data_IF_305620741583
#
_entry.id   IF_305620741583
#
_cell.length_a   1.000
_cell.length_b   1.000
_cell.length_c   1.000
_cell.angle_alpha   90.00
_cell.angle_beta   90.00
_cell.angle_gamma   90.00
#
_symmetry.space_group_name_H-M   'P 1'
#
loop_
_entity.id
_entity.type
_entity.pdbx_description
1 polymer ?
#
# COMPACT_ATOMS: atom_id res chain seq x y z
N UNK A 1 11.07 0.10 54.72
CA UNK A 1 12.40 1.26 53.48
C UNK A 1 11.75 1.65 52.51
N UNK A 2 10.98 2.54 51.93
CA UNK A 2 10.68 2.96 50.51
C UNK A 2 12.11 3.04 49.53
N UNK A 3 12.18 2.36 48.99
CA UNK A 3 13.41 2.77 47.91
C UNK A 3 12.73 2.97 46.47
N UNK A 4 12.49 4.73 46.07
CA UNK A 4 12.62 4.97 45.05
C UNK A 4 12.27 3.83 44.02
N UNK A 5 11.00 4.41 43.79
CA UNK A 5 9.99 3.97 42.16
C UNK A 5 10.70 5.27 41.17
N UNK A 6 10.83 6.17 41.69
CA UNK A 6 11.02 6.91 40.67
C UNK A 6 12.55 6.81 39.76
N UNK A 7 13.43 6.04 40.67
CA UNK A 7 14.81 6.23 39.67
C UNK A 7 14.92 4.78 39.20
N UNK A 8 13.93 4.08 39.26
CA UNK A 8 13.47 2.90 38.40
C UNK A 8 13.52 3.34 37.07
N UNK A 9 12.41 4.38 37.27
CA UNK A 9 11.36 4.31 35.89
C UNK A 9 12.51 5.39 35.14
N UNK A 10 13.07 6.13 35.24
CA UNK A 10 14.14 6.73 34.65
C UNK A 10 15.11 6.28 33.88
N UNK A 11 15.09 4.84 34.62
CA UNK A 11 16.48 3.91 33.43
C UNK A 11 15.90 3.03 32.53
N UNK A 12 14.17 3.38 32.44
CA UNK A 12 13.59 2.64 31.75
C UNK A 12 13.28 2.68 30.09
N UNK A 13 13.60 4.43 30.39
CA UNK A 13 12.63 5.54 29.62
C UNK A 13 13.46 5.42 28.29
N UNK A 14 15.22 5.54 28.08
CA UNK A 14 15.56 4.91 26.75
C UNK A 14 15.14 3.19 26.15
N UNK A 15 14.99 2.79 26.72
CA UNK A 15 14.65 1.39 26.25
C UNK A 15 12.92 1.30 25.83
N UNK A 16 12.37 1.96 26.32
CA UNK A 16 11.22 2.53 26.22
C UNK A 16 11.02 2.88 24.42
N UNK A 17 11.92 4.18 24.44
CA UNK A 17 12.35 4.90 23.40
C UNK A 17 12.42 4.32 22.41
N UNK A 18 13.47 3.23 22.31
CA UNK A 18 13.89 2.31 21.53
C UNK A 18 12.92 1.43 21.05
N UNK A 19 11.99 0.60 21.63
CA UNK A 19 10.71 -0.41 21.57
C UNK A 19 10.11 0.86 20.74
N UNK A 20 9.50 2.07 20.94
CA UNK A 20 8.76 2.30 20.04
C UNK A 20 9.78 2.79 19.31
N UNK A 21 10.77 2.75 18.46
CA UNK A 21 11.34 2.70 17.40
C UNK A 21 11.58 1.64 16.27
N UNK A 22 10.96 0.57 16.83
CA UNK A 22 10.77 -0.81 16.55
C UNK A 22 9.37 -0.68 16.22
N UNK A 23 8.45 -0.31 16.95
CA UNK A 23 7.24 -0.23 16.49
C UNK A 23 6.79 0.84 14.99
N UNK A 24 7.51 2.00 15.35
CA UNK A 24 7.42 2.69 13.90
C UNK A 24 8.19 2.45 13.00
N UNK A 25 9.08 1.42 12.58
CA UNK A 25 9.65 0.78 11.62
C UNK A 25 8.69 -0.61 11.44
N UNK A 26 8.37 -1.04 11.93
CA UNK A 26 7.19 -2.05 11.59
C UNK A 26 5.91 -1.03 10.60
N UNK A 27 5.69 -0.32 11.64
CA UNK A 27 4.05 0.61 11.12
C UNK A 27 4.43 1.08 9.71
N UNK A 28 6.09 1.06 9.20
CA UNK A 28 6.51 1.83 8.12
C UNK A 28 6.84 0.72 6.81
N UNK A 29 7.08 -0.30 7.34
CA UNK A 29 6.86 -1.87 6.41
C UNK A 29 5.23 -2.46 6.61
N UNK A 30 5.19 -2.12 7.49
CA UNK A 30 3.17 -2.71 7.14
C UNK A 30 2.30 -1.26 5.96
N UNK A 31 2.53 -0.44 6.13
CA UNK A 31 2.32 0.85 5.06
C UNK A 31 2.66 0.70 3.83
N UNK A 32 4.17 0.20 3.74
CA UNK A 32 4.50 -0.09 2.28
C UNK A 32 3.47 -0.83 1.80
N UNK A 33 3.81 -2.54 2.35
CA UNK A 33 2.83 -3.58 2.23
C UNK A 33 1.71 -3.65 1.75
N UNK A 34 0.75 -2.93 2.72
CA UNK A 34 -0.38 -2.36 2.28
C UNK A 34 -0.46 -1.45 1.33
N UNK A 35 0.14 -0.67 0.68
CA UNK A 35 0.16 0.40 -0.35
C UNK A 35 0.48 -0.44 -2.08
N UNK A 36 1.51 -1.09 -1.71
CA UNK A 36 1.95 -2.86 -2.68
C UNK A 36 0.84 -3.34 -2.90
N UNK A 37 -0.21 -3.86 -1.69
CA UNK A 37 -1.44 -4.68 -1.84
C UNK A 37 -2.74 -4.03 -2.43
N UNK A 38 -2.78 -2.77 -2.49
CA UNK A 38 -3.88 -1.92 -3.13
C UNK A 38 -3.35 -0.94 -3.87
N UNK A 39 -2.31 -0.96 -4.48
CA UNK A 39 -1.80 -0.12 -6.12
C UNK A 39 -2.89 -0.11 -7.02
N UNK A 40 -3.69 -0.87 -7.31
CA UNK A 40 -4.72 -0.21 -8.08
C UNK A 40 -6.19 0.15 -7.94
N UNK A 41 -7.14 -0.17 -6.57
CA UNK A 41 -7.63 0.31 -5.77
C UNK A 41 -7.47 2.01 -6.27
N UNK A 42 -8.39 2.14 -6.88
CA UNK A 42 -8.59 3.83 -7.66
C UNK A 42 -8.61 4.88 -6.46
N UNK A 43 -9.67 4.67 -5.78
CA UNK A 43 -10.38 5.77 -4.97
C UNK A 43 -8.97 5.48 -3.36
N UNK A 44 -8.03 4.48 -3.27
CA UNK A 44 -7.29 4.08 -2.26
C UNK A 44 -7.01 5.63 -0.96
N UNK A 45 -7.38 5.85 -0.29
CA UNK A 45 -6.70 7.00 0.59
C UNK A 45 -6.72 6.59 1.80
N UNK A 46 -5.49 5.66 2.16
CA UNK A 46 -5.74 5.32 4.06
C UNK A 46 -5.75 6.17 4.84
N UNK A 47 -5.11 7.56 4.62
CA UNK A 47 -4.81 8.68 5.31
C UNK A 47 -6.14 9.22 5.99
N UNK A 48 -6.98 9.06 4.91
CA UNK A 48 -7.85 9.92 5.42
C UNK A 48 -9.14 9.30 5.88
N UNK A 49 -8.63 7.65 6.38
CA UNK A 49 -9.34 6.97 7.33
C UNK A 49 -9.19 6.67 8.62
N UNK A 50 -9.52 7.06 9.32
CA UNK A 50 -9.84 6.72 11.13
C UNK A 50 -9.65 5.60 11.03
N UNK A 51 -9.61 4.56 10.65
CA UNK A 51 -9.27 3.03 10.75
C UNK A 51 -8.07 2.22 10.04
N UNK A 52 -7.63 3.58 9.49
CA UNK A 52 -6.04 3.41 9.02
C UNK A 52 -4.82 4.14 10.23
N UNK A 53 -5.43 5.16 10.82
CA UNK A 53 -4.99 5.39 12.07
C UNK A 53 -5.15 4.59 13.58
N UNK A 54 -6.23 3.92 13.75
CA UNK A 54 -6.06 2.76 14.51
C UNK A 54 -5.19 1.77 14.08
N UNK A 55 -5.33 1.55 13.26
CA UNK A 55 -4.92 0.25 12.46
C UNK A 55 -3.07 0.46 12.73
N UNK A 56 -2.82 1.61 12.32
CA UNK A 56 -1.46 1.90 12.46
C UNK A 56 -0.34 1.93 13.76
N UNK A 57 -1.25 2.61 14.36
CA UNK A 57 -1.22 2.68 16.20
C UNK A 57 -0.79 1.16 16.69
N UNK A 58 -1.93 0.35 16.06
CA UNK A 58 -1.39 -0.99 16.29
C UNK A 58 -0.43 -1.84 16.02
N UNK A 59 0.15 -1.26 14.60
CA UNK A 59 0.84 -1.74 14.26
C UNK A 59 2.95 -1.12 14.72
N UNK A 60 2.14 -0.54 15.60
CA UNK A 60 3.36 0.22 16.76
C UNK A 60 3.38 -0.42 17.47
N UNK A 61 2.31 -0.48 18.41
CA UNK A 61 1.93 -0.79 19.63
C UNK A 61 2.65 -2.14 20.52
N UNK A 62 1.94 -2.74 19.36
CA UNK A 62 2.05 -4.10 19.40
C UNK A 62 3.77 -5.12 19.62
N UNK A 63 4.72 -4.19 18.66
CA UNK A 63 5.98 -4.47 18.31
C UNK A 63 6.57 -3.95 19.89
N UNK A 64 6.29 -2.82 19.84
CA UNK A 64 6.99 -2.08 21.56
C UNK A 64 6.50 -2.84 22.45
N UNK A 65 5.13 -3.64 22.59
CA UNK A 65 4.54 -4.33 24.01
C UNK A 65 5.57 -5.55 24.00
N UNK A 66 5.72 -6.16 22.71
CA UNK A 66 6.78 -7.63 22.55
C UNK A 66 7.96 -7.26 23.13
N UNK A 67 9.29 -6.43 22.44
CA UNK A 67 9.80 -6.08 22.87
C UNK A 67 10.22 -5.40 24.40
N UNK A 68 9.27 -5.04 24.60
CA UNK A 68 9.24 -4.20 25.97
C UNK A 68 9.27 -6.15 27.32
N UNK A 69 8.43 -6.72 26.75
CA UNK A 69 8.34 -7.87 27.56
C UNK A 69 9.66 -8.55 27.14
N UNK A 70 9.69 -8.75 26.21
CA UNK A 70 11.25 -9.87 25.98
C UNK A 70 12.45 -8.76 26.73
N UNK A 71 12.58 -7.63 26.60
CA UNK A 71 13.52 -6.75 27.85
C UNK A 71 13.41 -6.77 29.26
N UNK A 72 12.16 -7.05 29.59
CA UNK A 72 11.85 -7.25 30.89
C UNK A 72 12.01 -8.55 31.58
N UNK A 73 11.19 -9.43 30.88
CA UNK A 73 11.31 -10.75 31.19
C UNK A 73 12.33 -11.66 31.11
N UNK A 74 12.91 -11.62 29.67
CA UNK A 74 13.88 -12.23 29.36
C UNK A 74 15.39 -12.18 29.65
N UNK A 75 15.62 -10.92 29.68
CA UNK A 75 17.03 -10.29 30.07
C UNK A 75 17.15 -10.20 32.05
N UNK A 76 17.82 -10.73 32.20
CA UNK A 76 18.05 -10.58 33.45
C UNK A 76 18.54 -9.46 34.08
N UNK A 77 19.55 -8.81 33.13
CA UNK A 77 20.57 -7.77 33.09
C UNK A 77 20.64 -6.73 31.38
N UNK A 78 19.94 -6.16 31.83
CA UNK A 78 19.57 -4.64 30.65
C UNK A 78 20.47 -5.07 29.62
N UNK A 79 20.32 -4.83 28.26
CA UNK A 79 21.82 -4.70 27.44
C UNK A 79 22.35 -3.14 27.38
N UNK A 80 23.07 -3.16 27.61
CA UNK A 80 23.96 -1.88 27.07
C UNK A 80 23.69 -0.95 25.56
N UNK A 81 23.22 0.31 25.97
CA UNK A 81 22.74 0.63 24.61
C UNK A 81 23.94 0.87 23.87
N UNK A 82 23.93 0.24 22.43
CA UNK A 82 25.65 0.28 21.50
C UNK A 82 24.30 0.45 20.59
N UNK A 83 25.92 0.98 19.72
CA UNK A 83 25.22 1.09 18.72
C UNK A 83 24.44 -0.31 17.32
N UNK A 84 25.43 -1.78 18.08
CA UNK A 84 25.00 -3.39 17.54
C UNK A 84 23.12 -3.15 18.01
N UNK A 85 23.13 -2.90 19.48
CA UNK A 85 22.06 -3.16 20.01
C UNK A 85 20.80 -2.53 19.40
N UNK A 86 21.17 -1.17 19.02
CA UNK A 86 19.79 -0.39 18.22
C UNK A 86 19.78 -1.02 16.51
N UNK A 87 21.09 -1.64 16.18
CA UNK A 87 20.74 -2.40 14.99
C UNK A 87 20.12 -3.43 14.79
N UNK A 88 20.13 -4.17 15.83
CA UNK A 88 19.07 -5.41 16.63
C UNK A 88 17.82 -5.18 16.72
N UNK A 89 17.60 -3.60 17.01
CA UNK A 89 16.08 -3.30 16.93
C UNK A 89 15.74 -3.01 15.95
N UNK A 90 16.39 -2.21 14.80
CA UNK A 90 15.71 -1.83 13.34
C UNK A 90 15.36 -3.20 12.85
N UNK A 91 16.66 -4.17 12.76
CA UNK A 91 15.70 -5.64 12.83
C UNK A 91 15.07 -6.15 12.68
N UNK A 92 14.38 -6.12 14.45
CA UNK A 92 13.15 -6.86 14.49
C UNK A 92 12.19 -6.03 14.76
N UNK A 93 12.02 -4.62 14.31
CA UNK A 93 11.31 -3.80 13.53
C UNK A 93 10.49 -4.55 12.01
N UNK A 94 11.66 -4.51 11.47
CA UNK A 94 11.87 -4.60 9.95
C UNK A 94 10.97 -6.41 10.13
N UNK A 95 11.62 -7.56 10.36
CA UNK A 95 11.37 -8.79 10.43
C UNK A 95 10.05 -8.90 11.82
N UNK A 96 9.28 -8.14 11.88
CA UNK A 96 7.88 -8.36 13.14
C UNK A 96 7.12 -9.52 13.13
N UNK A 97 7.23 -8.89 11.58
CA UNK A 97 5.98 -9.92 10.95
C UNK A 97 6.32 -11.73 11.14
N UNK A 98 7.29 -11.90 10.80
CA UNK A 98 8.05 -13.22 10.51
C UNK A 98 8.28 -13.82 11.73
N UNK A 99 9.21 -13.26 12.34
CA UNK A 99 9.26 -13.37 13.82
C UNK A 99 7.83 -13.76 14.99
N UNK A 100 6.87 -13.32 14.63
CA UNK A 100 5.58 -13.35 15.43
C UNK A 100 5.06 -14.50 14.74
N UNK A 101 5.11 -14.99 13.24
CA UNK A 101 4.64 -16.37 13.06
C UNK A 101 5.31 -17.04 13.05
N UNK A 102 6.71 -17.26 13.39
CA UNK A 102 7.50 -17.79 14.10
C UNK A 102 7.45 -18.08 15.46
N UNK A 103 7.63 -17.39 16.08
CA UNK A 103 6.95 -17.24 17.57
C UNK A 103 5.43 -17.73 18.27
N UNK A 104 4.58 -17.99 17.03
CA UNK A 104 3.47 -18.96 17.19
C UNK A 104 3.29 -20.05 17.05
N UNK A 105 4.17 -20.41 15.61
CA UNK A 105 4.42 -22.25 15.26
C UNK A 105 5.24 -22.46 16.52
N UNK A 106 6.39 -21.69 17.36
CA UNK A 106 7.03 -22.32 18.21
C UNK A 106 6.16 -22.34 19.66
N UNK A 107 5.08 -21.96 19.72
CA UNK A 107 4.29 -21.68 21.14
C UNK A 107 5.12 -21.09 21.81
N UNK A 108 5.52 -20.13 21.55
CA UNK A 108 6.75 -19.41 22.80
C UNK A 108 5.94 -18.16 23.32
N UNK A 109 5.19 -17.65 22.69
CA UNK A 109 3.71 -16.57 23.57
C UNK A 109 2.31 -17.45 22.80
N UNK A 110 1.36 -16.70 23.70
CA UNK A 110 -0.27 -16.87 23.74
C UNK A 110 -0.02 -16.60 22.21
N UNK A 111 -1.17 -18.08 21.70
CA UNK A 111 -1.24 -18.29 20.23
C UNK A 111 -2.25 -16.97 19.64
N UNK A 112 -2.57 -15.59 20.46
CA UNK A 112 -3.10 -14.67 20.24
C UNK A 112 -2.96 -13.41 19.59
N UNK A 113 -2.05 -13.39 19.57
CA UNK A 113 -1.36 -12.06 19.52
C UNK A 113 -0.90 -11.62 17.60
N UNK A 114 -0.99 -13.21 16.78
CA UNK A 114 -1.57 -12.41 15.36
C UNK A 114 -2.69 -12.44 15.49
N UNK A 115 -3.74 -13.20 16.17
CA UNK A 115 -5.40 -12.79 16.12
C UNK A 115 -5.34 -11.24 16.33
N UNK A 116 -5.02 -10.59 17.06
CA UNK A 116 -5.33 -9.34 17.52
C UNK A 116 -4.42 -8.42 16.15
N UNK A 117 -3.16 -8.51 15.88
CA UNK A 117 -2.68 -7.78 13.95
C UNK A 117 -3.69 -8.61 13.15
N UNK A 118 -4.14 -9.53 13.05
CA UNK A 118 -4.75 -9.86 12.10
C UNK A 118 -6.69 -9.75 11.69
N UNK A 119 -6.85 -9.59 13.07
CA UNK A 119 -8.14 -9.06 13.42
C UNK A 119 -8.27 -7.68 12.63
N UNK A 120 -7.23 -6.82 12.78
CA UNK A 120 -7.22 -5.32 12.21
C UNK A 120 -6.83 -5.10 11.46
N UNK A 121 -5.94 -6.03 10.69
CA UNK A 121 -5.96 -6.64 8.92
C UNK A 121 -7.10 -6.41 8.56
N UNK A 122 -7.57 -7.30 9.05
CA UNK A 122 -8.80 -7.90 8.14
C UNK A 122 -10.22 -7.23 7.62
N UNK A 123 -10.34 -6.12 9.57
CA UNK A 123 -11.69 -5.42 10.08
C UNK A 123 -10.45 -3.61 8.72
N UNK A 124 -9.53 -3.41 8.08
CA UNK A 124 -9.38 -2.76 7.36
C UNK A 124 -9.74 -2.75 6.22
N UNK A 125 -9.18 -4.05 5.90
CA UNK A 125 -9.13 -4.75 4.35
C UNK A 125 -10.83 -4.89 3.87
N UNK A 126 -11.28 -5.53 5.14
CA UNK A 126 -13.02 -5.43 4.82
C UNK A 126 -13.82 -3.91 4.47
N UNK A 127 -13.11 -2.95 5.18
CA UNK A 127 -13.49 -1.59 5.37
C UNK A 127 -12.98 -0.86 3.76
N UNK A 128 -12.22 -1.08 3.40
CA UNK A 128 -11.55 -0.67 1.94
C UNK A 128 -12.33 -1.57 0.75
N UNK A 129 -12.05 -2.51 0.56
CA UNK A 129 -13.00 -3.43 -0.23
C UNK A 129 -14.40 -3.05 0.00
N UNK A 130 -15.15 -2.68 0.49
CA UNK A 130 -16.42 -1.96 0.82
C UNK A 130 -17.11 -0.83 0.25
N UNK A 131 -15.57 0.52 1.01
CA UNK A 131 -15.74 1.80 0.43
C UNK A 131 -15.07 1.87 -1.55
N UNK A 132 -14.51 0.63 -2.06
CA UNK A 132 -14.20 0.85 -2.87
C UNK A 132 -15.02 0.36 -4.57
N UNK A 133 -15.61 -0.84 -3.96
CA UNK A 133 -16.54 -1.53 -4.63
C UNK A 133 -17.38 -0.84 -5.63
N UNK A 134 -18.52 -0.15 -4.62
CA UNK A 134 -19.27 1.11 -5.74
C UNK A 134 -18.52 1.89 -6.59
N UNK A 135 -18.17 2.76 -5.88
CA UNK A 135 -17.15 3.74 -6.72
C UNK A 135 -16.51 3.54 -7.60
N UNK A 136 -15.67 2.30 -7.52
CA UNK A 136 -14.70 1.85 -8.91
C UNK A 136 -15.77 1.32 -9.64
N UNK A 137 -16.70 0.91 -9.70
CA UNK A 137 -17.85 0.15 -11.12
C UNK A 137 -18.30 1.80 -11.60
N UNK A 138 -18.67 2.33 -10.61
CA UNK A 138 -19.09 3.79 -11.23
C UNK A 138 -18.41 4.53 -12.04
N UNK A 139 -16.67 4.43 -11.65
CA UNK A 139 -16.00 5.08 -12.45
C UNK A 139 -15.37 4.75 -13.50
N UNK A 140 -15.23 3.22 -13.45
CA UNK A 140 -15.06 2.43 -15.20
C UNK A 140 -16.36 2.27 -15.84
N UNK A 141 -17.44 2.41 -15.42
CA UNK A 141 -18.67 2.63 -15.94
C UNK A 141 -18.64 3.99 -16.85
N UNK A 142 -18.57 5.19 -16.30
CA UNK A 142 -18.33 6.53 -16.84
C UNK A 142 -17.31 7.14 -17.54
N UNK A 143 -15.95 6.01 -17.19
CA UNK A 143 -14.84 6.58 -18.07
C UNK A 143 -15.20 5.35 -19.36
N UNK A 144 -15.74 4.54 -19.18
CA UNK A 144 -16.15 3.93 -20.76
C UNK A 144 -17.03 4.61 -21.61
N UNK A 145 -18.18 5.34 -21.05
CA UNK A 145 -19.10 6.81 -21.41
C UNK A 145 -18.04 7.54 -21.62
N UNK A 146 -17.11 8.47 -21.09
CA UNK A 146 -16.49 9.33 -21.64
C UNK A 146 -15.43 9.30 -22.85
N UNK A 147 -14.58 7.96 -22.81
CA UNK A 147 -14.09 7.25 -23.69
C UNK A 147 -15.23 7.16 -25.17
N UNK A 148 -16.22 6.88 -24.96
CA UNK A 148 -16.90 6.49 -26.62
C UNK A 148 -17.14 7.93 -27.30
N UNK A 149 -16.96 8.97 -26.38
CA UNK A 149 -17.49 10.37 -26.89
C UNK A 149 -15.80 11.05 -27.76
N UNK A 150 -14.88 10.37 -26.97
CA UNK A 150 -13.80 10.85 -27.74
C UNK A 150 -13.11 11.29 -28.85
N UNK A 151 -12.50 12.12 -28.91
CA UNK A 151 -12.11 12.67 -30.04
C UNK A 151 -11.00 11.86 -30.80
N UNK A 152 -11.04 11.22 -31.97
CA UNK A 152 -10.34 10.30 -32.67
C UNK A 152 -8.50 10.37 -32.26
N UNK A 153 -8.27 11.91 -32.58
CA UNK A 153 -6.80 12.20 -32.35
C UNK A 153 -6.53 12.39 -31.45
N UNK A 154 -7.84 12.36 -30.35
CA UNK A 154 -7.46 12.63 -28.69
C UNK A 154 -6.52 11.34 -28.04
N UNK A 155 -7.77 10.04 -28.58
CA UNK A 155 -7.45 8.49 -28.86
C UNK A 155 -6.43 8.41 -29.08
N UNK A 156 -5.75 8.81 -30.36
CA UNK A 156 -4.68 8.21 -30.98
C UNK A 156 -3.07 8.86 -30.20
N UNK A 157 -3.49 10.40 -29.50
CA UNK A 157 -2.33 10.57 -29.17
C UNK A 157 -2.00 10.04 -27.41
N UNK A 158 -3.43 9.29 -26.89
CA UNK A 158 -3.22 8.93 -25.76
C UNK A 158 -2.95 7.40 -25.44
N UNK A 159 -2.91 6.74 -26.64
CA UNK A 159 -2.72 5.93 -27.30
C UNK A 159 -0.87 5.90 -27.47
N UNK A 160 -0.38 6.83 -28.16
CA UNK A 160 1.16 7.00 -28.82
C UNK A 160 1.42 7.22 -27.14
N UNK A 161 0.98 8.13 -26.22
CA UNK A 161 1.74 8.40 -24.79
C UNK A 161 1.59 6.74 -24.16
N UNK A 162 0.90 5.84 -24.52
CA UNK A 162 0.37 4.79 -23.54
C UNK A 162 1.99 4.46 -24.14
N UNK A 163 2.43 3.72 -25.19
CA UNK A 163 3.18 2.79 -26.15
C UNK A 163 4.77 3.37 -26.08
N UNK A 164 4.99 4.91 -26.46
CA UNK A 164 5.89 5.72 -26.79
C UNK A 164 6.64 5.86 -25.17
N UNK A 165 6.03 6.18 -24.14
CA UNK A 165 6.01 7.25 -22.69
C UNK A 165 6.04 6.00 -21.67
N UNK A 166 4.86 5.39 -21.40
CA UNK A 166 4.22 4.78 -20.71
C UNK A 166 4.78 3.70 -20.27
N UNK A 167 4.60 2.68 -21.00
CA UNK A 167 4.73 1.45 -20.95
C UNK A 167 6.44 1.25 -21.65
N UNK A 168 7.02 2.02 -22.31
CA UNK A 168 8.35 1.58 -22.46
C UNK A 168 9.58 2.22 -21.57
N UNK A 169 8.90 3.24 -20.62
CA UNK A 169 9.65 4.37 -19.61
C UNK A 169 9.41 2.81 -18.52
N UNK A 170 8.46 2.42 -18.31
CA UNK A 170 8.17 1.19 -17.09
C UNK A 170 8.52 0.06 -16.96
N UNK A 171 8.42 -0.34 -18.58
CA UNK A 171 8.19 -2.12 -18.07
C UNK A 171 9.73 -2.51 -19.32
N UNK A 172 9.89 -1.78 -20.52
CA UNK A 172 10.91 -2.28 -21.54
C UNK A 172 12.01 -3.33 -20.91
N UNK A 173 12.81 -1.45 -19.80
CA UNK A 173 14.18 -2.37 -19.39
C UNK A 173 13.69 -3.38 -18.30
N UNK A 174 12.65 -3.48 -17.79
CA UNK A 174 12.95 -4.52 -15.82
C UNK A 174 12.12 -5.43 -16.40
N UNK A 175 11.05 -5.37 -17.52
CA UNK A 175 10.26 -6.95 -17.34
C UNK A 175 9.82 -6.60 -19.05
N UNK A 176 10.39 -7.31 -19.93
CA UNK A 176 10.36 -7.62 -21.08
C UNK A 176 9.46 -8.32 -21.54
N UNK A 177 8.64 -9.41 -20.68
CA UNK A 177 8.00 -10.14 -21.56
C UNK A 177 6.54 -9.12 -21.11
N UNK A 178 6.38 -8.62 -19.71
CA UNK A 178 5.37 -7.89 -19.53
C UNK A 178 5.16 -6.49 -20.61
N UNK A 179 6.37 -5.70 -20.74
CA UNK A 179 5.96 -4.79 -21.82
C UNK A 179 5.45 -5.92 -23.20
N UNK A 180 5.95 -6.15 -23.66
CA UNK A 180 5.35 -7.18 -24.91
C UNK A 180 4.29 -7.40 -24.76
N UNK A 181 3.92 -8.11 -23.44
CA UNK A 181 2.29 -8.35 -23.63
C UNK A 181 1.43 -7.09 -23.48
N UNK A 182 1.95 -5.80 -23.22
CA UNK A 182 1.42 -4.45 -23.38
C UNK A 182 1.39 -4.01 -24.75
N UNK A 183 2.34 -4.50 -25.68
CA UNK A 183 2.63 -3.88 -26.97
C UNK A 183 1.62 -4.41 -27.98
N UNK A 184 1.63 -5.92 -27.78
CA UNK A 184 0.52 -6.90 -28.52
C UNK A 184 -0.94 -6.44 -27.98
N UNK A 185 -1.53 -6.19 -26.85
CA UNK A 185 -2.57 -5.38 -26.58
C UNK A 185 -2.68 -4.24 -27.57
N UNK A 186 -2.06 -3.41 -27.39
CA UNK A 186 -1.92 -2.08 -27.75
C UNK A 186 -1.97 -2.09 -29.34
N UNK A 187 -1.58 -3.33 -29.86
CA UNK A 187 -1.55 -3.40 -31.73
C UNK A 187 -2.95 -3.69 -31.48
N UNK A 188 -3.44 -4.78 -31.08
CA UNK A 188 -4.79 -5.13 -31.14
C UNK A 188 -5.89 -4.15 -31.00
N UNK A 189 -5.92 -3.21 -29.95
CA UNK A 189 -6.41 -2.02 -29.71
C UNK A 189 -6.19 -1.13 -30.89
N UNK A 190 -5.27 -0.82 -31.80
CA UNK A 190 -5.08 -0.24 -33.07
C UNK A 190 -5.94 -0.75 -34.23
N UNK A 191 -5.83 -1.85 -34.02
CA UNK A 191 -6.62 -2.43 -35.49
C UNK A 191 -7.99 -2.52 -35.54
N UNK A 192 -8.41 -1.45 -34.37
CA UNK A 192 -9.96 -1.77 -33.80
C UNK A 192 -9.92 -0.65 -34.68
N UNK A 193 -10.91 -0.79 -36.11
CA UNK A 193 -11.61 0.60 -36.38
C UNK A 193 -13.26 1.40 -35.65
N UNK A 194 -14.04 1.00 -34.86
CA UNK A 194 -14.54 1.04 -34.14
C UNK A 194 -14.25 2.26 -33.18
N UNK A 195 -14.27 3.10 -32.86
CA UNK A 195 -13.59 4.02 -32.14
C UNK A 195 -14.02 3.60 -30.47
N UNK A 196 -15.42 3.25 -30.74
CA UNK A 196 -16.12 3.30 -29.17
C UNK A 196 -15.95 1.66 -28.93
N UNK A 197 -15.74 0.50 -29.81
CA UNK A 197 -15.06 -0.83 -29.51
C UNK A 197 -13.85 -0.41 -29.01
N UNK A 198 -12.28 -0.22 -29.57
CA UNK A 198 -11.34 0.63 -29.39
C UNK A 198 -11.28 0.78 -27.90
N UNK A 199 -12.15 1.97 -27.93
CA UNK A 199 -11.65 3.11 -26.67
C UNK A 199 -12.50 1.84 -25.55
N UNK A 200 -13.63 1.17 -25.04
CA UNK A 200 -13.96 -0.06 -24.54
C UNK A 200 -13.00 -1.28 -24.56
N UNK A 201 -12.16 -1.74 -25.43
CA UNK A 201 -10.95 -2.68 -25.16
C UNK A 201 -9.84 -1.97 -24.64
N UNK A 202 -9.58 -0.65 -24.98
CA UNK A 202 -8.33 0.47 -23.85
C UNK A 202 -8.84 0.18 -22.64
N UNK A 203 -9.82 0.62 -22.13
CA UNK A 203 -10.24 0.36 -20.79
C UNK A 203 -9.95 -0.84 -20.05
N UNK A 204 -10.50 -1.53 -21.07
CA UNK A 204 -10.57 -3.35 -20.35
C UNK A 204 -9.20 -4.08 -19.90
N UNK A 205 -8.47 -3.56 -21.06
CA UNK A 205 -7.18 -4.70 -21.34
C UNK A 205 -5.72 -3.72 -20.79
N UNK A 206 -5.90 -2.57 -20.85
CA UNK A 206 -4.55 -1.66 -20.00
C UNK A 206 -5.16 -0.81 -19.20
N UNK A 207 -5.93 -0.33 -19.09
CA UNK A 207 -6.49 0.53 -17.83
C UNK A 207 -6.69 -0.18 -16.65
N UNK A 208 -7.96 -0.71 -16.67
CA UNK A 208 -8.46 -1.20 -15.79
C UNK A 208 -7.64 -2.74 -15.01
N UNK A 209 -6.97 -2.42 -13.93
CA UNK A 209 -5.94 -3.05 -12.80
C UNK A 209 -4.89 -3.46 -13.39
N UNK A 210 -4.43 -3.05 -14.42
CA UNK A 210 -2.92 -2.64 -14.87
C UNK A 210 -2.35 -1.04 -14.76
N UNK A 211 -2.87 -0.14 -14.70
CA UNK A 211 -2.31 1.00 -14.18
C UNK A 211 -2.91 1.51 -12.91
N UNK A 212 -1.36 1.50 -12.10
CA UNK A 212 -1.45 1.97 -10.45
C UNK A 212 -2.53 3.41 -10.97
N UNK A 213 -3.16 3.19 -9.07
CA UNK A 213 -4.09 4.43 -9.19
C UNK A 213 -2.99 5.68 -9.13
N UNK A 214 -1.97 5.69 -8.66
CA UNK A 214 -0.93 6.90 -8.49
C UNK A 214 -0.47 7.67 -10.09
N UNK A 215 -0.58 7.33 -11.06
CA UNK A 215 -0.27 7.14 -12.44
C UNK A 215 -2.28 7.87 -13.26
N UNK A 216 -2.51 6.77 -12.77
CA UNK A 216 -4.14 6.97 -13.86
C UNK A 216 -4.65 8.47 -13.72
N UNK A 217 -4.44 9.27 -13.19
CA UNK A 217 -5.06 10.94 -13.54
C UNK A 217 -4.46 11.19 -14.56
N UNK A 218 -2.95 11.28 -14.31
CA UNK A 218 -2.19 11.38 -15.52
C UNK A 218 -2.16 11.48 -16.78
N UNK A 219 -2.34 9.36 -17.00
CA UNK A 219 -2.67 9.09 -18.19
C UNK A 219 -3.44 9.58 -18.63
N UNK A 220 -5.29 9.43 -17.95
CA UNK A 220 -6.50 9.63 -18.78
C UNK A 220 -5.96 11.19 -19.31
N UNK A 221 -5.15 12.18 -18.41
CA UNK A 221 -5.33 13.90 -19.51
C UNK A 221 -4.31 13.60 -20.40
N UNK A 222 -3.61 12.48 -20.88
CA UNK A 222 -3.24 12.58 -22.16
C UNK A 222 -4.05 12.15 -23.50
N UNK A 223 -5.39 11.51 -22.68
CA UNK A 223 -6.77 10.99 -23.60
C UNK A 223 -7.50 12.29 -23.95
N UNK A 224 -7.31 13.48 -23.27
CA UNK A 224 -7.48 14.65 -23.00
C UNK A 224 -8.93 14.85 -22.69
N UNK A 225 -9.08 13.73 -21.86
CA UNK A 225 -10.90 13.99 -21.11
C UNK A 225 -11.45 14.84 -20.45
N UNK A 226 -12.57 14.97 -20.05
CA UNK A 226 -13.19 16.82 -19.56
C UNK A 226 -12.73 16.61 -18.79
N UNK A 227 -12.35 18.08 -18.24
CA UNK A 227 -12.13 18.53 -16.89
C UNK A 227 -13.02 18.07 -15.71
N UNK A 228 -14.25 18.17 -16.28
CA UNK A 228 -15.38 17.57 -15.02
C UNK A 228 -15.27 16.04 -15.02
N UNK A 229 -15.03 15.04 -15.51
CA UNK A 229 -14.61 13.87 -15.52
C UNK A 229 -13.54 13.90 -13.93
N UNK A 230 -12.11 14.46 -14.94
CA UNK A 230 -11.07 13.76 -13.83
C UNK A 230 -11.29 15.05 -12.50
N UNK A 231 -11.77 15.76 -12.20
CA UNK A 231 -12.53 16.57 -11.14
C UNK A 231 -13.48 16.10 -10.49
N UNK A 232 -14.31 15.12 -10.98
CA UNK A 232 -15.53 14.46 -10.34
C UNK A 232 -14.77 12.87 -9.51
N UNK A 233 -13.41 12.85 -9.78
CA UNK A 233 -12.98 11.52 -9.61
C UNK A 233 -11.59 11.46 -8.87
N UNK A 234 -10.98 12.54 -9.34
CA UNK A 234 -9.21 12.72 -8.73
C UNK A 234 -9.46 13.97 -8.18
N UNK A 235 -10.24 15.04 -8.12
CA UNK A 235 -10.29 16.21 -7.48
C UNK A 235 -10.02 15.70 -5.61
N UNK A 236 -8.68 16.30 -5.72
CA UNK A 236 -8.54 16.41 -3.87
C UNK A 236 -9.07 16.85 -3.15
N UNK A 237 -10.20 16.67 -1.88
CA UNK A 237 -10.67 17.16 -0.54
C UNK A 237 -10.17 17.28 -0.12
#
# INVERSE_FOLDING_TARGET
MEQNSTGSILVLIPYLLIGIIAGIINAVNAWIKLEEKYLYYIFFQPLTTFLFWGWLLIQIYVPAQIYWWILTGIFPKKPDINPIFIITVVIYGISFQSLLEYIEEQALAPRNLSIIVNWVDNLLEYYLKATQLAKASDFWKSLEEEMKEIKKENLLSGLEYLEDSYFDGKYNRLNKDQYQGFQNKLTEIKQENDISLQSKKLVKTLLKGKIPRRHLPNVLRQFKLSPKFINKYFKQS
#
